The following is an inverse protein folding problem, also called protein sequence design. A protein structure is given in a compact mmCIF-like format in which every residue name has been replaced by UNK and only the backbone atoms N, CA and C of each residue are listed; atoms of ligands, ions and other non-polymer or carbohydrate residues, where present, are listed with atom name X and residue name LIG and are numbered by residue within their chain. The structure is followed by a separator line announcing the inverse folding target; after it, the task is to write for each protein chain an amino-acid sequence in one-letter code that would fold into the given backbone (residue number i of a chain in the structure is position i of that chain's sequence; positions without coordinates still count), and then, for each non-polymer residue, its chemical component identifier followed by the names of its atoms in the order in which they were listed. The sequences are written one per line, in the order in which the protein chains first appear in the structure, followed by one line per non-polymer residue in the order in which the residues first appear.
data_IF_680789908653
#
_entry.id   IF_680789908653
#
_cell.length_a   1.000
_cell.length_b   1.000
_cell.length_c   1.000
_cell.angle_alpha   90.00
_cell.angle_beta   90.00
_cell.angle_gamma   90.00
#
_symmetry.space_group_name_H-M   'P 1'
#
loop_
_entity.id
_entity.type
_entity.pdbx_description
1 polymer ?
#
# COMPACT_ATOMS: atom_id res chain seq x y z
N UNK A 1 -3.70 -36.62 -16.98
CA UNK A 1 -2.92 -35.72 -17.59
C UNK A 1 -3.84 -34.90 -18.47
N UNK A 2 -4.44 -36.01 -19.37
CA UNK A 2 -5.42 -35.93 -19.92
C UNK A 2 -6.93 -34.67 -19.95
N UNK A 3 -7.33 -35.21 -18.80
CA UNK A 3 -8.43 -34.47 -18.20
C UNK A 3 -8.09 -33.19 -17.68
N UNK A 4 -6.90 -32.65 -17.26
CA UNK A 4 -6.39 -31.08 -17.25
C UNK A 4 -6.02 -30.73 -18.66
N UNK A 5 -5.68 -31.02 -19.44
CA UNK A 5 -5.97 -30.85 -20.74
C UNK A 5 -7.23 -30.40 -21.18
N UNK A 6 -8.05 -31.40 -21.45
CA UNK A 6 -9.18 -31.03 -21.67
C UNK A 6 -10.20 -29.74 -20.74
N UNK A 7 -9.90 -29.78 -19.62
CA UNK A 7 -10.84 -28.85 -18.83
C UNK A 7 -9.82 -27.49 -19.26
N UNK A 8 -8.36 -27.52 -19.08
CA UNK A 8 -8.06 -26.41 -19.75
C UNK A 8 -8.21 -25.55 -21.24
N UNK A 9 -8.53 -26.99 -22.31
CA UNK A 9 -9.09 -26.41 -23.17
C UNK A 9 -10.99 -25.71 -23.34
N UNK A 10 -11.55 -26.47 -22.81
CA UNK A 10 -13.05 -26.44 -22.63
C UNK A 10 -12.74 -24.71 -21.98
N UNK A 11 -12.01 -24.59 -20.83
CA UNK A 11 -11.99 -23.21 -20.40
C UNK A 11 -10.72 -22.33 -21.56
N UNK A 12 -10.44 -22.52 -22.54
CA UNK A 12 -9.77 -21.63 -23.41
C UNK A 12 -10.91 -21.77 -24.41
N UNK A 13 -12.02 -22.75 -24.79
CA UNK A 13 -13.04 -22.35 -25.45
C UNK A 13 -13.88 -21.42 -24.60
N UNK A 14 -14.36 -21.24 -23.54
CA UNK A 14 -15.35 -20.44 -22.94
C UNK A 14 -14.93 -19.41 -22.68
N UNK A 15 -13.30 -18.63 -22.44
CA UNK A 15 -12.63 -17.77 -22.34
C UNK A 15 -12.62 -16.69 -23.91
N UNK A 16 -12.41 -17.99 -25.03
CA UNK A 16 -13.06 -17.04 -26.52
C UNK A 16 -14.23 -16.51 -26.39
N UNK A 17 -14.98 -17.31 -26.09
CA UNK A 17 -16.75 -17.18 -26.48
C UNK A 17 -16.76 -15.85 -25.71
N UNK A 18 -16.26 -15.11 -24.23
CA UNK A 18 -16.31 -14.42 -23.57
C UNK A 18 -15.10 -12.72 -23.99
N UNK A 19 -14.32 -13.37 -25.13
CA UNK A 19 -13.27 -12.34 -24.94
C UNK A 19 -13.62 -11.89 -26.45
N UNK A 20 -14.17 -12.21 -27.43
CA UNK A 20 -14.66 -11.88 -28.41
C UNK A 20 -15.82 -10.40 -28.74
N UNK A 21 -16.33 -9.88 -27.26
CA UNK A 21 -16.71 -8.66 -26.97
C UNK A 21 -16.75 -7.75 -26.30
N UNK A 22 -15.65 -7.50 -25.10
CA UNK A 22 -15.04 -7.08 -24.68
C UNK A 22 -13.82 -6.47 -24.07
N UNK A 23 -13.67 -5.14 -23.78
CA UNK A 23 -11.89 -4.34 -23.38
C UNK A 23 -11.59 -5.61 -22.46
N UNK A 24 -10.54 -6.88 -22.51
CA UNK A 24 -9.85 -7.06 -22.01
C UNK A 24 -8.63 -6.42 -21.92
N UNK A 25 -7.31 -6.43 -21.01
CA UNK A 25 -6.28 -6.15 -20.48
C UNK A 25 -4.91 -6.93 -20.07
N UNK A 26 -4.24 -7.38 -20.79
CA UNK A 26 -2.87 -7.97 -20.66
C UNK A 26 -2.10 -7.00 -19.86
N UNK A 27 -1.23 -7.01 -18.56
CA UNK A 27 -0.31 -6.04 -18.19
C UNK A 27 0.93 -7.04 -17.62
N UNK A 28 2.06 -6.93 -17.73
CA UNK A 28 3.31 -7.31 -16.90
C UNK A 28 4.16 -5.79 -16.20
N UNK A 29 4.61 -6.16 -15.03
CA UNK A 29 5.88 -5.51 -14.42
C UNK A 29 6.84 -6.41 -13.82
N UNK A 30 8.02 -6.20 -14.74
CA UNK A 30 9.37 -7.18 -14.42
C UNK A 30 9.77 -6.21 -13.38
N UNK A 31 10.66 -6.41 -12.73
CA UNK A 31 11.73 -5.98 -11.92
C UNK A 31 13.43 -6.39 -12.09
N UNK A 32 13.95 -6.19 -11.64
CA UNK A 32 15.45 -6.19 -11.77
C UNK A 32 16.12 -5.29 -10.64
N UNK A 33 16.48 -6.02 -9.35
CA UNK A 33 16.95 -4.73 -7.97
C UNK A 33 18.39 -5.61 -7.71
N UNK A 34 19.41 -4.43 -7.87
CA UNK A 34 20.92 -5.13 -7.39
C UNK A 34 21.28 -4.27 -6.07
N UNK A 35 21.49 -4.50 -4.96
CA UNK A 35 22.00 -3.58 -3.61
C UNK A 35 23.29 -4.18 -2.97
N UNK A 36 23.94 -3.39 -2.99
CA UNK A 36 25.11 -2.80 -2.22
C UNK A 36 25.11 -2.46 -0.88
N UNK A 37 25.55 -3.15 0.49
CA UNK A 37 25.49 -2.56 1.65
C UNK A 37 26.78 -2.59 1.72
N UNK A 38 26.92 -1.52 2.50
CA UNK A 38 28.33 -1.23 2.96
C UNK A 38 29.22 -2.08 4.51
N UNK A 39 29.79 -2.79 4.39
CA UNK A 39 30.47 -3.25 5.27
C UNK A 39 30.04 -4.59 5.14
N UNK A 40 29.45 -5.32 4.20
CA UNK A 40 28.68 -6.34 3.64
C UNK A 40 29.75 -7.20 2.85
N UNK A 41 30.26 -7.82 2.37
CA UNK A 41 31.22 -8.71 1.40
C UNK A 41 30.01 -9.19 0.08
N UNK A 42 28.65 -9.38 0.64
CA UNK A 42 27.67 -10.17 -0.36
C UNK A 42 26.50 -8.98 -1.07
N UNK A 43 27.20 -9.02 -1.83
CA UNK A 43 25.59 -8.33 -3.18
C UNK A 43 24.35 -8.78 -3.13
N UNK A 44 23.44 -8.26 -2.91
CA UNK A 44 21.82 -8.92 -2.91
C UNK A 44 21.54 -8.28 -4.40
N UNK A 45 20.62 -9.16 -5.06
CA UNK A 45 20.10 -8.98 -6.15
C UNK A 45 18.71 -9.53 -6.29
N UNK A 46 17.35 -8.74 -6.53
CA UNK A 46 16.14 -9.36 -6.87
C UNK A 46 15.61 -9.20 -7.70
N UNK A 47 15.05 -10.24 -8.64
CA UNK A 47 14.53 -10.30 -9.84
C UNK A 47 12.80 -10.39 -9.56
N UNK A 48 11.86 -10.01 -9.83
CA UNK A 48 10.70 -10.57 -10.16
C UNK A 48 9.34 -9.92 -11.39
N UNK A 49 8.56 -10.85 -11.30
CA UNK A 49 7.60 -10.40 -12.56
C UNK A 49 6.08 -10.31 -11.84
N UNK A 50 5.29 -9.37 -12.37
CA UNK A 50 4.04 -9.75 -12.14
C UNK A 50 2.54 -9.78 -13.17
N UNK A 51 2.43 -10.80 -13.55
CA UNK A 51 1.50 -10.67 -14.94
C UNK A 51 -0.19 -10.39 -14.01
N UNK A 52 -0.49 -9.40 -15.07
CA UNK A 52 -1.98 -9.22 -14.82
C UNK A 52 -3.06 -9.36 -15.90
N UNK A 53 -4.13 -9.96 -15.29
CA UNK A 53 -5.23 -10.13 -16.97
C UNK A 53 -6.27 -8.98 -16.10
N UNK A 54 -6.92 -8.33 -16.59
CA UNK A 54 -7.97 -7.61 -16.49
C UNK A 54 -9.47 -7.84 -17.63
N UNK A 55 -10.20 -7.50 -16.89
CA UNK A 55 -12.04 -7.62 -17.89
C UNK A 55 -12.81 -6.90 -17.25
N UNK A 56 -13.26 -6.14 -18.15
CA UNK A 56 -14.76 -5.23 -17.92
C UNK A 56 -15.85 -5.46 -18.76
N UNK A 57 -17.06 -5.94 -18.31
CA UNK A 57 -18.35 -6.31 -19.05
C UNK A 57 -19.48 -5.31 -18.38
N UNK A 58 -19.94 -4.20 -19.24
CA UNK A 58 -21.24 -3.47 -18.87
C UNK A 58 -22.47 -4.67 -19.13
N UNK A 59 -22.69 -4.54 -17.81
CA UNK A 59 -24.69 -5.21 -17.99
C UNK A 59 -25.77 -4.21 -18.61
N UNK A 60 -25.13 -3.31 -17.63
CA UNK A 60 -26.45 -2.41 -18.00
C UNK A 60 -25.57 -1.00 -18.36
N UNK A 61 -26.51 0.62 -18.81
CA UNK A 61 -26.26 1.76 -18.71
C UNK A 61 -25.72 1.97 -17.27
N UNK A 62 -26.25 1.43 -16.43
CA UNK A 62 -25.55 1.94 -14.90
C UNK A 62 -25.54 0.46 -13.81
N UNK A 63 -24.71 -0.28 -15.09
CA UNK A 63 -24.12 -1.67 -13.86
C UNK A 63 -23.23 -2.07 -14.80
N UNK A 64 -21.65 -2.49 -13.99
CA UNK A 64 -20.37 -3.17 -14.83
C UNK A 64 -20.05 -3.77 -13.83
N UNK A 65 -19.67 -5.48 -14.27
CA UNK A 65 -18.44 -6.43 -13.45
C UNK A 65 -17.73 -6.07 -13.83
N UNK A 66 -16.35 -6.38 -13.23
CA UNK A 66 -14.68 -6.03 -13.18
C UNK A 66 -14.30 -7.24 -12.60
N UNK A 67 -13.14 -7.80 -13.16
CA UNK A 67 -12.11 -9.09 -12.98
C UNK A 67 -10.84 -8.64 -13.00
N UNK A 68 -10.27 -8.72 -12.26
CA UNK A 68 -8.42 -8.94 -12.07
C UNK A 68 -7.66 -10.14 -11.61
N UNK A 69 -6.91 -10.65 -12.18
CA UNK A 69 -5.80 -11.74 -12.14
C UNK A 69 -4.80 -11.58 -11.99
N UNK A 70 -3.68 -11.45 -10.91
CA UNK A 70 -2.51 -10.84 -11.19
C UNK A 70 -1.82 -11.70 -10.44
N UNK A 71 -0.62 -12.76 -10.65
CA UNK A 71 0.48 -13.49 -10.41
C UNK A 71 1.45 -13.20 -10.19
N UNK A 72 2.60 -13.10 -9.04
CA UNK A 72 3.61 -12.43 -8.55
C UNK A 72 4.65 -13.75 -8.53
N UNK A 73 5.71 -13.60 -9.25
CA UNK A 73 7.04 -14.43 -9.04
C UNK A 73 8.38 -13.28 -8.53
N UNK A 74 8.80 -13.89 -7.48
CA UNK A 74 10.28 -13.17 -7.39
C UNK A 74 11.46 -14.29 -6.42
N UNK A 75 12.32 -14.01 -6.97
CA UNK A 75 13.47 -14.46 -6.31
C UNK A 75 14.73 -13.37 -5.75
N UNK A 76 14.73 -13.48 -4.70
CA UNK A 76 16.03 -12.81 -3.68
C UNK A 76 17.14 -13.62 -3.87
N UNK A 77 18.32 -13.61 -3.69
CA UNK A 77 19.82 -13.64 -3.89
C UNK A 77 20.48 -12.77 -2.90
N UNK A 78 21.20 -13.56 -2.21
CA UNK A 78 22.31 -13.29 -1.47
C UNK A 78 23.89 -13.78 -2.05
N UNK A 79 24.53 -12.61 -2.72
CA UNK A 79 25.71 -13.22 -3.56
C UNK A 79 25.03 -14.67 -4.25
N UNK A 80 25.35 -15.51 -4.47
CA UNK A 80 25.09 -16.62 -5.49
C UNK A 80 24.04 -17.86 -4.81
N UNK A 81 23.57 -17.19 -3.37
CA UNK A 81 22.61 -18.06 -2.74
C UNK A 81 21.01 -17.98 -2.92
N UNK A 82 20.17 -18.17 -3.38
CA UNK A 82 18.65 -18.45 -3.09
C UNK A 82 18.39 -18.33 -1.54
N UNK A 83 18.11 -16.82 -0.90
CA UNK A 83 17.27 -16.58 -0.06
C UNK A 83 15.99 -17.04 0.11
N UNK A 84 15.14 -16.21 -0.76
CA UNK A 84 14.07 -16.49 -0.79
C UNK A 84 13.22 -16.55 -1.86
N UNK A 85 12.05 -17.10 -2.30
CA UNK A 85 11.65 -17.53 -3.80
C UNK A 85 9.79 -17.52 -2.89
N UNK A 86 9.37 -16.11 -4.13
CA UNK A 86 7.53 -16.06 -3.87
C UNK A 86 7.02 -16.58 -5.22
N UNK A 87 6.02 -17.55 -4.99
CA UNK A 87 5.19 -17.79 -5.88
C UNK A 87 3.48 -17.49 -5.50
N UNK A 88 3.20 -16.25 -5.52
CA UNK A 88 1.65 -15.95 -5.03
C UNK A 88 0.66 -15.44 -6.01
N UNK A 89 -0.44 -15.86 -5.70
CA UNK A 89 -1.40 -14.74 -6.30
C UNK A 89 -1.58 -13.66 -5.27
N UNK A 90 -1.25 -12.51 -6.17
CA UNK A 90 -1.20 -11.05 -5.85
C UNK A 90 -2.46 -10.11 -6.06
N UNK A 91 -3.25 -10.37 -6.61
CA UNK A 91 -4.43 -10.04 -7.10
C UNK A 91 -5.56 -11.27 -7.42
N UNK A 92 -7.31 -11.17 -7.28
CA UNK A 92 -7.66 -12.16 -7.62
C UNK A 92 -8.98 -11.79 -7.06
N UNK A 93 -9.50 -10.96 -8.03
CA UNK A 93 -10.95 -10.28 -7.33
C UNK A 93 -12.30 -10.04 -8.08
N UNK A 94 -13.28 -10.21 -7.95
CA UNK A 94 -14.25 -9.59 -8.86
C UNK A 94 -15.40 -8.76 -8.43
N UNK A 95 -15.29 -7.44 -9.17
CA UNK A 95 -16.21 -6.61 -8.62
C UNK A 95 -17.45 -6.05 -9.39
N UNK A 96 -18.91 -6.13 -8.91
CA UNK A 96 -20.16 -5.37 -9.21
C UNK A 96 -20.02 -4.41 -9.04
N UNK A 97 -20.39 -3.24 -9.74
CA UNK A 97 -20.43 -1.73 -9.55
C UNK A 97 -21.82 -1.39 -10.05
N UNK A 98 -22.59 -0.48 -9.23
CA UNK A 98 -23.54 0.53 -10.01
C UNK A 98 -23.50 1.73 -9.72
N UNK A 99 -24.21 2.40 -9.80
CA UNK A 99 -24.45 4.13 -9.53
C UNK A 99 -24.64 4.36 -7.86
N UNK A 100 -24.69 3.51 -7.46
CA UNK A 100 -25.00 3.31 -5.87
C UNK A 100 -24.39 2.33 -5.23
N UNK A 101 -24.10 1.85 -5.12
CA UNK A 101 -23.56 0.31 -4.63
C UNK A 101 -22.43 -0.19 -5.59
N UNK A 102 -21.40 -1.02 -5.02
CA UNK A 102 -20.01 -1.17 -5.22
C UNK A 102 -19.63 -2.55 -4.57
N UNK A 103 -19.83 -3.60 -4.93
CA UNK A 103 -19.13 -4.63 -3.81
C UNK A 103 -18.67 -5.74 -4.75
N UNK A 104 -16.81 -6.33 -3.73
CA UNK A 104 -15.98 -6.53 -4.59
C UNK A 104 -15.56 -8.07 -3.53
N UNK A 105 -15.08 -8.86 -4.29
CA UNK A 105 -15.06 -10.40 -3.18
C UNK A 105 -13.54 -10.66 -4.09
N UNK A 106 -12.58 -11.00 -2.91
CA UNK A 106 -11.54 -11.50 -3.33
C UNK A 106 -10.03 -10.90 -2.74
N UNK A 107 -8.62 -11.41 -3.34
CA UNK A 107 -7.46 -10.86 -2.89
C UNK A 107 -7.36 -9.29 -3.59
N UNK A 108 -7.47 -8.36 -2.61
CA UNK A 108 -7.49 -6.92 -2.99
C UNK A 108 -6.77 -6.37 -2.50
N UNK A 109 -6.54 -5.06 -2.98
CA UNK A 109 -5.94 -3.86 -2.22
C UNK A 109 -6.88 -2.89 -1.75
N UNK A 110 -6.62 -3.24 0.15
CA UNK A 110 -7.64 -2.36 0.74
C UNK A 110 -6.31 -0.81 1.51
N UNK A 111 -6.40 0.25 1.31
CA UNK A 111 -5.68 1.55 1.96
C UNK A 111 -6.42 2.66 2.16
N UNK A 112 -6.22 2.98 3.75
CA UNK A 112 -6.94 4.14 3.86
C UNK A 112 -6.10 5.00 4.86
N UNK A 113 -6.54 6.33 4.67
CA UNK A 113 -6.10 7.91 5.07
C UNK A 113 -4.86 8.04 4.33
N UNK A 114 -5.04 9.61 4.20
CA UNK A 114 -4.06 10.69 3.85
C UNK A 114 -2.52 10.73 3.99
N UNK A 115 -1.75 10.31 4.87
CA UNK A 115 -0.62 9.84 5.32
C UNK A 115 0.41 9.14 4.35
N UNK A 116 1.35 9.67 4.22
CA UNK A 116 1.97 9.18 2.75
C UNK A 116 3.37 8.37 3.39
N UNK A 117 4.09 8.71 4.65
CA UNK A 117 4.90 8.00 4.41
C UNK A 117 4.90 7.30 6.48
N UNK A 118 3.93 8.15 7.09
CA UNK A 118 3.70 7.79 8.43
C UNK A 118 2.82 7.66 8.54
N UNK A 119 2.17 6.07 8.54
CA UNK A 119 0.64 5.97 8.18
C UNK A 119 -0.06 5.34 9.01
N UNK A 120 -0.57 6.27 10.20
CA UNK A 120 -1.58 5.22 11.27
C UNK A 120 -2.48 3.73 10.94
N UNK A 121 -3.34 4.58 9.48
CA UNK A 121 -4.44 3.75 9.21
C UNK A 121 -4.27 2.72 8.36
N UNK A 122 -2.47 2.06 8.13
CA UNK A 122 -2.07 1.37 6.71
C UNK A 122 -2.17 -0.32 7.96
N UNK A 123 -3.38 -0.31 8.19
CA UNK A 123 -3.43 -1.89 8.63
C UNK A 123 -3.82 -2.68 8.10
N UNK A 124 -3.77 -2.50 6.29
CA UNK A 124 -4.29 -3.63 5.50
C UNK A 124 -3.36 -3.46 4.05
N UNK A 125 -3.11 -2.86 4.35
CA UNK A 125 -1.25 -2.57 3.05
C UNK A 125 0.01 -2.52 3.65
N UNK A 126 0.76 -2.16 2.87
CA UNK A 126 2.18 -2.36 3.09
C UNK A 126 2.99 -1.14 1.96
N UNK A 127 1.72 -0.34 1.85
CA UNK A 127 2.45 0.68 1.01
C UNK A 127 4.01 1.48 1.48
N UNK A 128 4.66 1.19 0.86
CA UNK A 128 6.48 1.97 1.16
C UNK A 128 6.73 3.33 0.15
N UNK A 129 6.98 4.27 0.32
CA UNK A 129 7.05 5.50 -0.58
C UNK A 129 8.50 5.44 -0.93
N UNK A 130 9.68 4.73 -0.63
CA UNK A 130 10.56 4.45 -1.03
C UNK A 130 10.42 3.24 -2.00
N UNK A 131 9.59 2.24 -2.31
CA UNK A 131 9.76 1.51 -3.29
C UNK A 131 9.34 1.73 -4.69
N UNK A 132 10.23 2.04 -5.58
CA UNK A 132 10.09 2.64 -6.89
C UNK A 132 8.91 1.30 -7.70
N UNK A 133 8.73 -0.03 -7.45
CA UNK A 133 7.81 -0.84 -7.98
C UNK A 133 5.83 -0.33 -7.49
N UNK A 134 6.33 0.40 -6.58
CA UNK A 134 4.96 0.58 -5.92
C UNK A 134 3.88 -0.06 -5.39
N UNK A 135 4.91 -1.38 -4.71
CA UNK A 135 3.69 -3.00 -4.63
C UNK A 135 3.39 -2.96 -3.80
N UNK A 136 2.07 -3.47 -3.45
CA UNK A 136 1.62 -3.74 -1.90
C UNK A 136 0.64 -4.85 -1.98
N UNK A 137 1.15 -5.33 -0.62
CA UNK A 137 0.42 -6.89 -0.34
C UNK A 137 -1.20 -6.42 -0.76
N UNK A 138 -1.98 -7.53 -0.30
CA UNK A 138 -3.74 -7.32 -0.51
C UNK A 138 -4.07 -8.31 0.44
N UNK A 139 -5.18 -8.21 1.12
CA UNK A 139 -6.20 -9.14 1.79
C UNK A 139 -7.29 -9.67 0.85
N UNK A 140 -8.04 -10.84 1.52
CA UNK A 140 -9.10 -11.79 0.91
C UNK A 140 -9.62 -11.16 1.88
N UNK A 141 -10.99 -10.08 1.36
CA UNK A 141 -12.07 -9.69 1.44
C UNK A 141 -13.42 -9.52 0.55
N UNK A 142 -14.79 -9.62 1.14
CA UNK A 142 -15.59 -9.29 0.88
C UNK A 142 -16.08 -7.75 1.01
N UNK A 143 -15.92 -6.82 0.37
CA UNK A 143 -16.32 -4.72 0.50
C UNK A 143 -17.21 -4.73 -0.06
N UNK A 144 -18.30 -4.22 0.42
CA UNK A 144 -18.98 -3.40 0.04
C UNK A 144 -19.43 -1.74 0.02
N UNK A 145 -19.38 -1.32 -0.67
CA UNK A 145 -19.54 0.54 -0.88
C UNK A 145 -20.92 0.61 -0.78
N UNK A 146 -21.36 1.57 -0.45
CA UNK A 146 -22.62 2.34 -0.94
C UNK A 146 -22.20 3.96 -0.68
N UNK A 147 -22.60 4.04 -1.71
CA UNK A 147 -23.12 5.92 -2.44
C UNK A 147 -24.47 6.57 -1.90
N UNK A 148 -25.46 6.63 -0.98
CA UNK A 148 -26.50 7.49 -0.77
C UNK A 148 -26.40 8.81 -1.34
N UNK A 149 -25.01 9.67 -1.28
CA UNK A 149 -24.79 10.56 -2.08
C UNK A 149 -23.23 11.42 -2.18
N UNK A 150 -23.53 12.47 -3.40
CA UNK A 150 -22.18 12.70 -4.10
C UNK A 150 -20.99 13.12 -2.65
N UNK A 151 -21.81 13.48 -1.78
CA UNK A 151 -20.63 13.31 -1.03
C UNK A 151 -20.66 12.83 0.53
N UNK A 152 -21.34 11.31 0.21
CA UNK A 152 -20.86 10.36 1.60
C UNK A 152 -21.03 8.98 1.21
N UNK A 153 -20.00 8.60 1.54
CA UNK A 153 -19.76 6.86 1.42
C UNK A 153 -19.75 6.01 2.30
N UNK A 154 -20.36 5.08 2.41
CA UNK A 154 -20.15 3.83 3.74
C UNK A 154 -19.49 2.58 2.67
N UNK A 155 -19.12 1.75 3.45
CA UNK A 155 -17.89 1.08 3.00
C UNK A 155 -17.93 -0.11 4.49
N UNK A 156 -18.13 -1.32 4.35
CA UNK A 156 -18.05 -2.05 5.19
C UNK A 156 -17.40 -3.92 4.64
N UNK A 157 -16.76 -4.56 5.06
CA UNK A 157 -15.84 -5.58 4.79
C UNK A 157 -15.75 -6.97 5.86
N UNK A 158 -16.10 -7.67 5.30
CA UNK A 158 -15.39 -8.89 6.06
C UNK A 158 -13.92 -9.60 5.09
N UNK A 159 -12.98 -10.00 6.42
CA UNK A 159 -11.78 -10.20 5.84
C UNK A 159 -11.42 -11.66 6.60
N UNK A 160 -11.03 -12.57 5.93
CA UNK A 160 -9.75 -13.46 6.21
C UNK A 160 -8.64 -13.11 6.94
N UNK A 161 -8.79 -13.35 8.28
CA UNK A 161 -7.44 -13.21 9.32
C UNK A 161 -6.43 -14.32 8.76
N UNK A 162 -5.30 -14.18 9.40
CA UNK A 162 -4.47 -15.19 9.62
C UNK A 162 -4.48 -16.55 9.98
N UNK A 163 -5.77 -16.58 10.92
CA UNK A 163 -6.09 -17.84 12.09
C UNK A 163 -6.60 -18.57 10.98
N UNK A 164 -7.22 -17.89 9.83
CA UNK A 164 -8.62 -18.07 9.16
C UNK A 164 -10.05 -18.03 9.86
N UNK A 165 -10.29 -17.11 11.00
CA UNK A 165 -11.33 -16.78 11.39
C UNK A 165 -11.05 -15.52 10.48
N UNK A 166 -12.62 -14.92 10.58
CA UNK A 166 -13.01 -13.78 10.09
C UNK A 166 -13.00 -12.12 10.80
N UNK A 167 -12.29 -11.55 9.96
CA UNK A 167 -12.14 -9.43 10.77
C UNK A 167 -13.50 -8.86 9.96
N UNK A 168 -14.11 -8.07 10.34
CA UNK A 168 -15.24 -7.44 9.83
C UNK A 168 -14.93 -5.93 10.43
N UNK A 169 -15.54 -5.11 9.65
CA UNK A 169 -15.17 -3.43 9.94
C UNK A 169 -15.85 -2.75 9.15
N UNK A 170 -15.84 -1.14 9.01
CA UNK A 170 -16.67 -0.51 8.53
C UNK A 170 -15.67 1.11 8.41
N UNK A 171 -16.51 1.65 7.28
CA UNK A 171 -15.88 3.02 7.15
C UNK A 171 -16.82 3.99 6.26
N UNK A 172 -17.12 5.10 7.46
CA UNK A 172 -17.74 6.38 6.68
C UNK A 172 -16.77 7.19 6.21
N UNK A 173 -16.98 8.21 4.87
CA UNK A 173 -16.26 8.77 4.13
C UNK A 173 -17.53 9.98 4.17
N UNK A 174 -16.94 11.24 4.20
CA UNK A 174 -17.85 12.61 4.35
C UNK A 174 -16.55 13.90 3.17
N UNK A 175 -17.05 14.10 2.04
CA UNK A 175 -16.62 14.83 1.78
C UNK A 175 -17.30 16.53 1.70
N UNK A 176 -16.50 17.53 2.69
CA UNK A 176 -17.01 18.61 2.58
C UNK A 176 -16.32 20.12 1.85
N UNK A 177 -16.86 21.05 2.00
CA UNK A 177 -16.04 22.24 1.78
C UNK A 177 -14.73 22.74 2.15
N UNK A 178 -14.37 21.88 3.33
CA UNK A 178 -13.77 22.22 4.50
C UNK A 178 -12.52 20.96 4.06
N UNK A 179 -12.96 20.32 3.80
CA UNK A 179 -12.17 19.11 3.30
C UNK A 179 -12.65 17.16 3.71
N UNK A 180 -12.20 16.41 3.14
CA UNK A 180 -12.51 14.93 3.09
C UNK A 180 -12.19 14.51 4.54
N UNK A 181 -12.71 13.70 5.28
CA UNK A 181 -13.41 13.11 6.44
C UNK A 181 -13.36 11.44 6.43
N UNK A 182 -12.72 11.28 7.28
CA UNK A 182 -12.99 9.58 7.22
C UNK A 182 -12.45 8.61 8.82
N UNK A 183 -13.77 7.87 8.86
CA UNK A 183 -14.17 7.38 10.10
C UNK A 183 -13.79 5.53 10.03
N UNK A 184 -13.12 5.37 10.25
CA UNK A 184 -12.79 4.20 9.87
C UNK A 184 -12.77 3.10 11.91
N UNK A 185 -13.93 1.99 11.86
CA UNK A 185 -13.99 0.65 12.99
C UNK A 185 -13.54 -0.37 12.21
N UNK A 186 -12.83 -1.35 12.86
CA UNK A 186 -12.08 -2.91 12.59
C UNK A 186 -12.25 -3.52 14.15
N UNK A 187 -12.82 -4.93 13.47
CA UNK A 187 -12.45 -5.73 14.68
C UNK A 187 -11.82 -7.02 14.32
N UNK A 188 -10.75 -7.53 14.90
CA UNK A 188 -10.02 -8.95 14.45
C UNK A 188 -10.57 -9.40 16.26
N UNK A 189 -11.24 -11.16 15.52
CA UNK A 189 -11.51 -11.56 17.03
C UNK A 189 -10.39 -12.31 17.31
N UNK A 190 -9.75 -12.90 16.21
CA UNK A 190 -8.49 -13.41 16.59
C UNK A 190 -7.35 -12.80 17.43
N UNK A 191 -7.04 -11.28 17.21
CA UNK A 191 -6.89 -10.80 17.96
C UNK A 191 -7.18 -10.19 19.42
N UNK A 192 -8.13 -10.80 19.44
CA UNK A 192 -9.37 -9.46 20.60
C UNK A 192 -8.85 -8.27 20.14
N UNK A 193 -8.41 -7.86 19.17
CA UNK A 193 -8.31 -6.05 18.85
C UNK A 193 -9.21 -5.26 18.23
N UNK A 194 -9.68 -4.16 18.41
CA UNK A 194 -10.49 -3.79 17.81
C UNK A 194 -9.56 -2.38 17.84
N UNK A 195 -10.27 -1.79 16.82
CA UNK A 195 -9.23 -1.00 15.71
C UNK A 195 -9.91 0.31 15.37
N UNK A 196 -10.17 1.49 15.77
CA UNK A 196 -10.71 2.57 15.73
C UNK A 196 -9.45 3.40 14.66
N UNK A 197 -10.06 4.59 13.82
CA UNK A 197 -9.41 5.09 13.17
C UNK A 197 -10.23 6.34 12.74
N UNK A 198 -9.63 7.64 12.42
CA UNK A 198 -10.21 9.09 11.86
C UNK A 198 -8.81 9.76 10.95
N UNK A 199 -9.48 10.00 10.39
CA UNK A 199 -8.71 10.85 9.18
C UNK A 199 -9.11 12.16 8.24
N UNK A 200 -8.40 13.26 8.14
CA UNK A 200 -8.74 14.60 7.58
C UNK A 200 -8.03 14.69 6.73
N UNK A 201 -8.18 15.19 5.49
CA UNK A 201 -7.57 15.80 4.15
C UNK A 201 -8.12 17.37 3.77
N UNK A 202 -7.58 18.02 3.75
CA UNK A 202 -7.86 19.71 3.29
C UNK A 202 -6.68 19.58 2.23
N UNK A 203 -7.19 19.56 0.76
CA UNK A 203 -6.34 20.21 -0.04
C UNK A 203 -6.99 22.16 -0.62
N UNK A 204 -5.97 22.74 -0.26
CA UNK A 204 -5.89 24.35 -0.58
C UNK A 204 -4.76 24.96 -0.67
N UNK A 205 -4.58 26.20 -0.58
CA UNK A 205 -2.90 26.58 -0.50
C UNK A 205 -1.70 25.89 -0.23
N UNK A 206 -2.31 25.05 1.31
CA UNK A 206 -1.66 23.95 1.44
C UNK A 206 -2.18 23.03 1.67
N UNK A 207 -1.74 21.85 1.13
CA UNK A 207 -2.44 20.42 1.28
C UNK A 207 -1.90 20.12 3.11
N UNK A 208 -2.65 19.96 3.62
CA UNK A 208 -3.01 19.23 4.67
C UNK A 208 -3.97 18.43 5.52
N UNK A 209 -3.45 17.32 6.67
CA UNK A 209 -3.90 16.04 7.14
C UNK A 209 -3.84 15.54 8.07
N UNK A 210 -4.56 14.86 9.16
CA UNK A 210 -4.67 14.36 10.11
C UNK A 210 -5.17 13.17 9.88
N UNK A 211 -4.48 12.10 10.45
CA UNK A 211 -4.48 10.82 10.34
C UNK A 211 -4.01 10.46 12.17
N UNK A 212 -5.08 9.13 12.49
CA UNK A 212 -5.21 8.87 13.85
C UNK A 212 -5.87 8.06 14.04
N UNK A 213 -4.93 6.93 15.26
CA UNK A 213 -5.39 5.34 15.08
C UNK A 213 -5.75 4.99 16.41
N UNK A 214 -6.43 4.30 16.97
CA UNK A 214 -6.44 3.58 18.54
C UNK A 214 -6.67 1.89 18.38
N UNK A 215 -5.86 0.95 18.85
CA UNK A 215 -5.77 -0.31 19.17
C UNK A 215 -6.40 -0.30 20.75
N UNK A 216 -7.18 -1.69 21.00
CA UNK A 216 -7.09 -2.16 22.45
C UNK A 216 -7.31 -3.59 22.03
N UNK A 217 -6.16 -4.29 22.53
CA UNK A 217 -6.22 -5.62 22.51
C UNK A 217 -6.71 -5.94 23.93
N UNK A 218 -7.26 -7.27 23.64
CA UNK A 218 -7.83 -7.91 25.74
C UNK A 218 -7.23 -9.10 25.37
N UNK A 219 -5.96 -9.47 25.98
CA UNK A 219 -5.75 -10.68 26.00
C UNK A 219 -6.48 -11.62 27.21
N UNK A 220 -6.61 -12.76 27.18
CA UNK A 220 -7.79 -13.51 27.78
C UNK A 220 -7.44 -13.80 29.37
N UNK A 221 -6.00 -13.04 29.54
CA UNK A 221 -6.11 -13.21 30.91
C UNK A 221 -5.64 -11.93 31.83
N UNK A 222 -6.89 -10.85 30.94
CA UNK A 222 -6.83 -9.69 31.74
C UNK A 222 -6.19 -8.38 31.40
N UNK A 223 -4.93 -8.61 30.59
CA UNK A 223 -4.05 -7.80 30.10
C UNK A 223 -4.42 -6.87 29.05
N UNK A 224 -4.77 -5.46 29.26
CA UNK A 224 -5.14 -4.23 28.35
C UNK A 224 -3.79 -3.71 27.96
N UNK A 225 -3.38 -4.01 26.68
CA UNK A 225 -2.72 -3.12 25.72
C UNK A 225 -3.37 -2.31 25.19
N UNK A 226 -2.78 -1.10 24.74
CA UNK A 226 -3.70 0.32 24.28
C UNK A 226 -2.41 1.03 23.34
N UNK A 227 -2.39 0.71 21.99
CA UNK A 227 -1.73 1.60 21.15
C UNK A 227 -2.37 2.60 20.64
N UNK A 228 -1.59 3.63 20.56
CA UNK A 228 -2.58 5.18 19.43
C UNK A 228 -1.23 5.80 18.62
N UNK A 229 -1.84 5.85 17.36
CA UNK A 229 -1.01 6.78 17.03
C UNK A 229 -1.57 8.15 15.67
N UNK A 230 -0.42 8.83 16.12
CA UNK A 230 -1.40 10.06 15.52
C UNK A 230 -0.36 11.15 14.62
N UNK A 231 -0.80 11.19 13.51
CA UNK A 231 0.00 11.57 12.27
C UNK A 231 -0.57 13.30 12.00
N UNK A 232 0.43 14.31 11.96
CA UNK A 232 -0.25 15.54 11.12
C UNK A 232 0.80 16.09 9.77
N UNK A 233 0.06 16.30 9.01
CA UNK A 233 0.81 16.36 7.92
C UNK A 233 1.06 17.61 7.05
N UNK A 234 1.17 18.12 5.93
CA UNK A 234 1.54 18.97 5.21
C UNK A 234 2.50 19.05 3.98
N UNK A 235 1.72 19.71 3.12
CA UNK A 235 2.55 19.55 1.99
C UNK A 235 2.31 20.99 1.08
N UNK A 236 3.74 21.67 0.30
CA UNK A 236 3.23 22.28 -0.52
C UNK A 236 4.17 21.84 -1.87
N UNK A 237 3.82 22.42 -2.80
CA UNK A 237 4.77 22.76 -4.23
C UNK A 237 5.24 23.92 -4.78
N UNK A 238 6.12 24.38 -4.26
CA UNK A 238 6.86 25.27 -4.83
C UNK A 238 7.47 25.02 -6.32
N UNK A 239 7.34 26.71 -7.07
CA UNK A 239 6.84 27.17 -8.64
C UNK A 239 8.75 27.04 -8.78
N UNK A 240 9.37 25.84 -8.30
CA UNK A 240 10.88 25.64 -8.43
C UNK A 240 11.21 24.75 -9.78
N UNK A 241 11.86 25.26 -11.26
CA UNK A 241 11.66 24.31 -12.21
C UNK A 241 10.12 23.87 -12.24
N UNK A 242 9.93 22.61 -12.55
CA UNK A 242 8.61 21.09 -13.42
C UNK A 242 7.90 21.20 -11.45
N UNK A 243 8.28 22.27 -10.45
CA UNK A 243 7.61 22.08 -8.86
C UNK A 243 8.27 21.27 -8.19
N UNK A 244 9.19 22.09 -7.23
CA UNK A 244 9.29 20.84 -6.04
C UNK A 244 8.07 20.95 -4.93
N UNK A 245 8.02 19.93 -5.06
CA UNK A 245 6.88 19.34 -3.97
C UNK A 245 7.99 19.00 -2.20
N UNK A 246 7.53 19.40 -1.35
CA UNK A 246 7.37 19.65 -0.37
C UNK A 246 6.61 19.12 0.72
N UNK A 247 7.01 17.98 1.71
CA UNK A 247 5.79 17.58 2.23
C UNK A 247 6.66 16.85 3.76
N UNK A 248 5.73 17.21 5.02
CA UNK A 248 6.28 17.33 6.57
C UNK A 248 5.26 16.35 6.65
N UNK A 249 5.80 15.31 7.58
CA UNK A 249 4.58 14.71 8.58
C UNK A 249 5.62 14.44 9.93
N UNK A 250 4.72 14.35 11.20
CA UNK A 250 5.31 13.88 12.43
C UNK A 250 4.04 13.16 13.25
N UNK A 251 4.51 11.70 13.27
CA UNK A 251 3.48 11.09 13.80
C UNK A 251 4.00 11.01 15.44
N UNK A 252 3.08 11.02 16.60
CA UNK A 252 3.52 10.79 18.00
C UNK A 252 2.64 9.40 18.18
N UNK A 253 3.47 8.00 18.62
CA UNK A 253 3.35 6.76 19.42
C UNK A 253 2.91 7.02 21.11
N UNK A 254 1.39 6.19 20.97
CA UNK A 254 1.44 5.99 22.60
C UNK A 254 1.45 4.54 22.80
N UNK A 255 1.61 3.91 23.59
CA UNK A 255 1.52 2.59 23.93
C UNK A 255 1.20 2.68 25.55
N UNK A 256 0.84 1.74 25.85
CA UNK A 256 0.18 1.82 26.61
C UNK A 256 0.39 0.01 27.48
N UNK A 257 0.16 -0.68 28.69
CA UNK A 257 0.02 -2.15 28.56
C UNK A 257 0.31 -2.12 30.35
N UNK A 258 -1.49 -2.81 30.57
CA UNK A 258 -2.06 -2.91 32.15
C UNK A 258 -0.66 -3.81 32.77
N UNK A 259 -0.68 -5.41 31.99
CA UNK A 259 0.58 -5.90 32.74
C UNK A 259 1.83 -5.62 33.01
N UNK A 260 2.31 -4.45 32.21
CA UNK A 260 3.67 -3.74 32.54
C UNK A 260 3.69 -2.60 33.38
N UNK A 261 2.68 -2.52 33.95
CA UNK A 261 2.39 -0.71 34.07
C UNK A 261 3.65 0.01 33.41
N UNK A 262 3.47 -0.20 32.55
CA UNK A 262 4.24 0.48 31.22
C UNK A 262 3.38 1.76 30.55
N UNK A 263 3.68 2.94 30.39
CA UNK A 263 3.38 3.57 29.55
C UNK A 263 4.56 4.27 29.02
N UNK A 264 4.73 4.32 27.11
CA UNK A 264 5.38 4.84 26.50
C UNK A 264 5.14 6.18 25.77
N UNK A 265 6.07 6.90 25.31
CA UNK A 265 5.45 8.16 23.86
C UNK A 265 6.46 7.95 23.25
N UNK A 266 7.03 8.03 22.03
CA UNK A 266 7.51 8.13 20.66
C UNK A 266 7.20 9.14 20.10
N UNK A 267 7.96 9.57 19.66
CA UNK A 267 7.52 10.95 18.27
C UNK A 267 8.76 10.90 17.15
N UNK A 268 8.01 10.88 15.86
CA UNK A 268 9.16 10.62 14.63
C UNK A 268 8.27 11.95 13.24
N UNK A 269 9.50 12.41 13.04
CA UNK A 269 8.85 13.34 12.08
C UNK A 269 10.02 12.74 10.20
N UNK A 270 8.67 12.46 9.19
CA UNK A 270 9.49 12.35 8.05
C UNK A 270 9.37 13.76 7.16
N UNK A 271 10.39 13.82 6.74
CA UNK A 271 10.39 15.26 5.66
C UNK A 271 10.55 14.58 4.02
N UNK A 272 9.79 14.56 3.26
CA UNK A 272 9.80 14.26 1.33
C UNK A 272 9.90 15.32 1.06
N UNK A 273 10.81 15.47 -0.08
CA UNK A 273 11.30 16.64 -0.88
C UNK A 273 11.08 15.46 -2.23
N UNK A 274 10.57 15.91 -3.54
CA UNK A 274 10.30 15.45 -4.78
C UNK A 274 10.44 16.49 -5.66
N UNK A 275 11.60 16.61 -6.70
CA UNK A 275 12.07 17.23 -7.43
C UNK A 275 11.61 16.79 -9.15
N UNK A 276 11.05 16.68 -9.96
CA UNK A 276 11.14 16.44 -11.56
C UNK A 276 11.96 17.64 -12.29
N UNK A 277 12.97 16.91 -13.52
CA UNK A 277 13.93 17.91 -13.52
C UNK A 277 13.84 17.10 -14.99
N UNK A 278 13.11 18.12 -15.98
CA UNK A 278 13.13 17.90 -17.23
C UNK A 278 11.33 17.39 -17.33
N UNK A 279 11.48 15.90 -18.49
CA UNK A 279 10.32 14.50 -19.08
C UNK A 279 10.71 14.18 -18.28
N UNK A 280 12.14 13.11 -17.80
CA UNK A 280 12.12 11.62 -17.62
C UNK A 280 12.75 11.24 -16.18
N UNK A 281 12.97 12.91 -15.81
CA UNK A 281 14.13 12.44 -14.61
C UNK A 281 13.46 13.31 -13.32
N UNK A 282 13.30 12.36 -12.14
CA UNK A 282 12.67 12.73 -10.60
C UNK A 282 13.29 12.58 -9.59
N UNK A 283 13.70 13.42 -8.78
CA UNK A 283 14.71 13.38 -7.87
C UNK A 283 13.55 13.50 -6.31
N UNK A 284 13.90 12.71 -5.78
CA UNK A 284 13.41 12.11 -4.40
C UNK A 284 14.28 11.88 -3.01
N UNK A 285 13.88 13.07 -1.83
CA UNK A 285 14.67 12.21 -0.62
C UNK A 285 13.50 12.48 0.22
N UNK A 286 13.89 11.42 1.17
CA UNK A 286 13.22 10.96 2.48
C UNK A 286 13.97 11.00 3.87
N UNK A 287 13.78 12.17 4.64
CA UNK A 287 14.70 12.05 5.92
C UNK A 287 13.47 12.19 6.76
N UNK A 288 13.88 10.50 7.88
CA UNK A 288 12.86 10.27 8.77
C UNK A 288 13.92 10.71 10.15
N UNK A 289 12.88 11.26 11.06
CA UNK A 289 13.86 11.36 12.41
C UNK A 289 13.15 10.87 13.37
N UNK A 290 13.73 9.79 14.19
CA UNK A 290 13.24 9.62 15.86
C UNK A 290 13.86 10.64 16.25
N UNK A 291 12.63 11.18 17.31
CA UNK A 291 13.27 12.16 17.69
C UNK A 291 13.81 11.57 19.49
N UNK A 292 12.74 10.42 19.69
CA UNK A 292 13.31 9.65 21.44
C UNK A 292 15.02 9.23 21.03
N UNK A 293 15.14 8.47 19.95
CA UNK A 293 16.11 7.75 20.21
C UNK A 293 17.73 8.50 19.29
N UNK A 294 17.27 9.67 18.47
CA UNK A 294 17.65 10.57 18.29
C UNK A 294 18.85 9.81 16.75
N UNK A 295 17.73 9.11 16.27
CA UNK A 295 18.26 8.84 14.94
C UNK A 295 17.67 9.54 13.43
N UNK A 296 18.55 9.54 12.32
CA UNK A 296 18.33 10.02 11.41
C UNK A 296 18.31 8.85 10.68
N UNK A 297 17.61 8.84 9.75
CA UNK A 297 17.34 7.75 8.10
C UNK A 297 17.29 8.70 7.09
N UNK A 298 17.85 8.60 6.24
CA UNK A 298 18.09 9.54 5.08
C UNK A 298 17.89 8.15 3.61
N UNK A 299 16.85 8.58 2.63
CA UNK A 299 17.12 7.96 1.67
C UNK A 299 16.87 8.83 0.39
N UNK A 300 17.50 8.57 -0.42
CA UNK A 300 17.40 9.25 -1.55
C UNK A 300 17.51 8.60 -3.08
N UNK A 301 16.77 8.80 -3.96
CA UNK A 301 16.33 8.39 -5.04
C UNK A 301 16.24 9.56 -6.24
N UNK A 302 17.04 8.87 -7.39
CA UNK A 302 17.24 9.59 -8.91
C UNK A 302 16.53 8.16 -9.31
N UNK A 303 15.21 8.19 -10.30
CA UNK A 303 14.54 7.84 -11.09
C UNK A 303 14.48 8.54 -12.29
N UNK A 304 14.69 7.62 -13.58
CA UNK A 304 15.06 7.71 -14.82
C UNK A 304 13.39 7.42 -15.49
N UNK A 305 12.10 8.15 -15.88
CA UNK A 305 11.03 7.00 -16.09
C UNK A 305 10.81 7.48 -17.88
N UNK A 306 10.74 6.28 -18.80
CA UNK A 306 10.17 6.00 -19.75
C UNK A 306 8.59 5.85 -19.97
N UNK A 307 8.38 5.30 -21.09
CA UNK A 307 6.65 4.74 -21.52
C UNK A 307 6.73 3.38 -21.09
N UNK A 308 7.80 2.78 -21.05
CA UNK A 308 7.49 1.10 -20.91
C UNK A 308 8.50 0.68 -19.44
N UNK A 309 9.51 1.76 -19.29
CA UNK A 309 11.10 1.36 -18.45
C UNK A 309 11.42 2.57 -17.24
N UNK A 310 11.80 2.12 -16.29
CA UNK A 310 12.51 3.12 -15.51
C UNK A 310 13.54 2.02 -14.76
N UNK A 311 14.61 3.27 -14.56
CA UNK A 311 15.80 3.16 -13.83
C UNK A 311 15.63 3.79 -12.87
N UNK A 312 15.93 3.27 -11.79
CA UNK A 312 15.76 4.02 -10.49
C UNK A 312 17.58 4.01 -9.69
N UNK A 313 18.39 4.98 -9.11
CA UNK A 313 19.06 4.86 -8.22
C UNK A 313 18.76 5.38 -7.38
N UNK A 314 19.53 4.47 -5.54
CA UNK A 314 18.61 4.42 -4.73
C UNK A 314 19.83 4.82 -3.63
N UNK A 315 19.81 5.53 -2.62
CA UNK A 315 21.29 5.48 -1.86
C UNK A 315 20.24 5.85 0.12
N UNK A 316 20.53 4.41 0.57
CA UNK A 316 20.24 4.60 2.28
C UNK A 316 21.44 5.00 2.56
N UNK A 317 21.16 5.79 4.01
CA UNK A 317 21.91 6.19 4.67
C UNK A 317 21.48 6.69 6.22
N UNK A 318 21.81 5.31 6.73
CA UNK A 318 21.65 5.24 8.62
C UNK A 318 22.82 5.63 9.45
N UNK A 319 23.08 6.62 10.00
CA UNK A 319 24.35 7.16 10.60
C UNK A 319 24.57 6.13 11.88
N UNK A 320 23.45 5.49 11.99
CA UNK A 320 23.62 5.14 13.75
C UNK A 320 23.67 3.33 13.62
N UNK A 321 23.24 2.81 12.11
CA UNK A 321 22.95 1.22 12.13
C UNK A 321 24.46 1.05 11.30
N UNK A 322 25.41 2.27 10.81
CA UNK A 322 26.13 1.74 10.24
C UNK A 322 26.00 0.91 8.79
N UNK A 323 24.71 1.33 8.32
CA UNK A 323 24.02 0.07 7.05
C UNK A 323 23.79 1.12 6.01
N UNK A 324 25.20 1.53 5.59
CA UNK A 324 24.45 2.73 4.46
C UNK A 324 24.51 1.56 2.95
N UNK A 325 23.53 1.81 2.05
CA UNK A 325 23.51 0.88 0.81
C UNK A 325 22.97 1.75 -0.26
N UNK A 326 23.60 1.53 -1.59
CA UNK A 326 23.50 1.95 -2.98
C UNK A 326 22.89 0.78 -3.72
N UNK A 327 21.61 1.02 -4.32
CA UNK A 327 20.48 0.38 -4.80
C UNK A 327 20.23 0.94 -6.42
N UNK A 328 20.22 -0.30 -7.34
CA UNK A 328 20.11 0.23 -8.75
C UNK A 328 18.97 -1.17 -9.02
N UNK A 329 17.23 -0.25 -9.93
CA UNK A 329 16.35 -0.93 -9.80
C UNK A 329 16.00 -0.48 -11.15
N UNK A 330 15.84 -1.39 -11.97
CA UNK A 330 14.76 -1.61 -13.12
C UNK A 330 13.61 -2.11 -13.16
N UNK A 331 12.79 -1.72 -13.92
CA UNK A 331 11.64 -1.97 -13.49
C UNK A 331 11.24 -1.52 -15.23
N UNK A 332 10.43 -2.88 -15.67
CA UNK A 332 9.63 -3.17 -17.44
C UNK A 332 8.27 -3.21 -17.19
N UNK A 333 7.50 -2.50 -17.65
CA UNK A 333 5.81 -2.62 -17.69
C UNK A 333 5.67 -2.62 -19.25
N UNK A 334 4.62 -3.44 -19.21
CA UNK A 334 4.13 -3.63 -20.39
C UNK A 334 2.37 -4.16 -20.97
#
# INVERSE_FOLDING_TARGET
TIMRLLLFLILYQNINMFLFAQPYSIKGQFWLRGESIENQPTFNSQMGYISTISANKKLSHDSMIDLEWAYRLDRLYKGDSLEEHHEKLYRGWLRYSTKFIEARLGLQKVSFGPAQVLRPLAWFDTIDPEDPAAQTDGVEAFRLRFFPANSFALMTWIMKGVSDTLSYGGRGELSTTLGEWGLTLHQSPDESNTQVGVDFRYDGFLGLWFEGAGSISENQNIDEDRHTLMTLGADYTFPVGAGLLIMSETMIIKEWSSKMDFSSTRTMSSIMAGLPIGMFHNFMLITNLDWDENNTYNYLRWSSIYDHFSINCMVTIDPNSDVNSLELMFIYNH
#
